data_IF_447522905735
#
_entry.id   IF_447522905735
#
_cell.length_a   1.000
_cell.length_b   1.000
_cell.length_c   1.000
_cell.angle_alpha   90.00
_cell.angle_beta   90.00
_cell.angle_gamma   90.00
#
_symmetry.space_group_name_H-M   'P 1'
#
loop_
_entity.id
_entity.type
_entity.pdbx_description
1 polymer ?
#
# COMPACT_ATOMS: atom_id res chain seq x y z
N UNK A 1 -10.00 -51.93 56.17
CA UNK A 1 -8.79 -52.27 56.46
C UNK A 1 -7.09 -51.75 55.73
N UNK A 2 -6.27 -50.84 56.60
CA UNK A 2 -5.70 -50.47 55.93
C UNK A 2 -5.06 -49.49 54.71
N UNK A 3 -4.58 -48.32 55.16
CA UNK A 3 -3.96 -47.18 54.04
C UNK A 3 -2.35 -47.99 54.21
N UNK A 4 -2.07 -47.02 52.83
CA UNK A 4 -0.59 -47.31 52.72
C UNK A 4 -0.37 -46.11 52.61
N UNK A 5 0.36 -45.36 52.99
CA UNK A 5 0.62 -44.09 52.38
C UNK A 5 2.31 -44.09 51.56
N UNK A 6 2.33 -44.11 50.52
CA UNK A 6 4.02 -43.32 49.50
C UNK A 6 4.26 -42.14 49.42
N UNK A 7 5.32 -41.74 50.56
CA UNK A 7 5.79 -39.99 49.93
C UNK A 7 6.70 -40.66 48.53
N UNK A 8 6.38 -39.16 47.34
CA UNK A 8 7.17 -39.41 46.66
C UNK A 8 8.37 -37.80 47.12
N UNK A 9 9.07 -37.96 46.90
CA UNK A 9 10.22 -36.75 47.30
C UNK A 9 10.18 -35.76 45.63
N UNK A 10 9.80 -34.28 46.11
CA UNK A 10 9.42 -33.93 44.38
C UNK A 10 11.16 -33.19 44.17
N UNK A 11 11.65 -33.60 43.30
CA UNK A 11 13.09 -32.96 42.96
C UNK A 11 12.84 -31.91 42.31
N UNK A 12 13.05 -30.35 42.71
CA UNK A 12 12.81 -29.26 42.08
C UNK A 12 13.85 -28.98 41.26
N UNK A 13 13.63 -29.16 39.76
CA UNK A 13 14.99 -28.53 38.87
C UNK A 13 14.46 -27.35 38.72
N UNK A 14 15.35 -26.41 39.04
CA UNK A 14 15.39 -24.87 38.92
C UNK A 14 15.45 -24.76 37.48
N UNK A 15 14.38 -24.22 36.76
CA UNK A 15 14.08 -23.52 35.22
C UNK A 15 14.88 -22.32 35.03
N UNK A 16 15.61 -22.48 34.40
CA UNK A 16 16.42 -20.94 33.81
C UNK A 16 15.69 -20.05 33.45
N UNK A 17 15.25 -18.95 33.73
CA UNK A 17 14.28 -18.07 33.56
C UNK A 17 14.99 -17.24 32.38
N UNK A 18 14.73 -17.39 31.29
CA UNK A 18 15.34 -16.48 29.86
C UNK A 18 14.30 -15.36 30.21
N UNK A 19 14.92 -14.07 30.28
CA UNK A 19 14.47 -13.08 30.30
C UNK A 19 13.89 -12.79 28.73
N UNK A 20 12.33 -12.58 28.06
CA UNK A 20 12.33 -12.16 27.56
C UNK A 20 11.97 -10.65 27.37
N UNK A 21 13.13 -10.03 26.46
CA UNK A 21 13.27 -8.74 26.63
C UNK A 21 11.65 -8.18 25.93
N UNK A 22 10.49 -7.71 26.76
CA UNK A 22 9.42 -7.31 26.71
C UNK A 22 9.04 -6.10 25.33
N UNK A 23 8.54 -5.88 24.80
CA UNK A 23 8.42 -4.92 24.07
C UNK A 23 8.29 -3.35 24.56
N UNK A 24 8.19 -3.28 25.67
CA UNK A 24 8.16 -1.98 26.98
C UNK A 24 9.75 -1.64 27.11
N UNK A 25 10.60 -2.50 27.29
CA UNK A 25 12.19 -2.19 27.43
C UNK A 25 12.29 -1.69 26.24
N UNK A 26 12.42 -2.33 25.18
CA UNK A 26 13.14 -1.47 23.73
C UNK A 26 12.02 -0.22 24.24
N UNK A 27 11.09 0.61 24.18
CA UNK A 27 10.86 1.45 23.85
C UNK A 27 11.22 2.66 24.67
N UNK A 28 11.33 2.10 26.40
CA UNK A 28 12.24 2.67 26.88
C UNK A 28 13.88 3.10 27.11
N UNK A 29 14.39 2.70 25.98
CA UNK A 29 15.78 3.00 25.38
C UNK A 29 15.64 4.28 24.66
N UNK A 30 14.94 4.51 23.75
CA UNK A 30 14.47 5.63 22.61
C UNK A 30 14.11 6.77 23.62
N UNK A 31 12.93 6.73 24.66
CA UNK A 31 12.58 7.77 24.79
C UNK A 31 13.27 8.13 26.42
N UNK A 32 14.53 8.75 26.72
CA UNK A 32 15.11 9.29 27.88
C UNK A 32 15.70 10.46 27.02
N UNK A 33 14.78 11.61 26.52
CA UNK A 33 15.19 13.06 26.11
C UNK A 33 13.76 13.38 25.97
N UNK A 34 13.11 13.88 26.77
CA UNK A 34 12.02 14.68 27.12
C UNK A 34 12.20 16.36 26.41
N UNK A 35 11.05 16.72 25.53
CA UNK A 35 10.09 18.16 25.87
C UNK A 35 9.48 18.02 24.88
N UNK A 36 7.97 17.45 24.83
CA UNK A 36 6.90 17.76 23.90
C UNK A 36 7.05 19.86 23.52
N UNK A 37 7.87 19.38 22.01
CA UNK A 37 7.76 20.21 20.94
C UNK A 37 6.95 19.75 19.78
N UNK A 38 5.82 20.56 19.26
CA UNK A 38 5.83 20.75 18.26
C UNK A 38 6.39 21.04 17.58
N UNK A 39 7.02 20.00 16.77
CA UNK A 39 7.83 20.52 15.86
C UNK A 39 7.27 20.63 14.07
N UNK A 40 7.29 21.54 13.50
CA UNK A 40 6.93 21.95 12.17
C UNK A 40 7.49 20.39 11.46
N UNK A 41 6.86 19.75 10.40
CA UNK A 41 7.29 18.83 9.55
C UNK A 41 8.17 19.79 8.39
N UNK A 42 9.27 20.17 8.42
CA UNK A 42 9.74 20.70 7.43
C UNK A 42 11.19 20.47 7.72
N UNK A 43 12.20 19.85 8.54
CA UNK A 43 13.15 19.94 8.59
C UNK A 43 13.89 18.88 8.93
N UNK A 44 14.30 17.62 8.27
CA UNK A 44 14.57 16.85 8.20
C UNK A 44 15.81 16.36 7.42
N UNK A 45 16.51 17.02 6.31
CA UNK A 45 17.00 17.19 5.58
C UNK A 45 18.88 17.36 5.57
N UNK A 46 19.20 17.54 7.09
CA UNK A 46 20.23 18.03 7.15
C UNK A 46 21.05 17.49 8.69
N UNK A 47 20.59 16.49 8.80
CA UNK A 47 21.48 15.09 9.70
C UNK A 47 22.04 14.23 9.21
N UNK A 48 23.22 15.20 8.21
CA UNK A 48 24.19 13.93 7.95
C UNK A 48 24.80 13.21 8.87
N UNK A 49 23.57 11.95 8.82
CA UNK A 49 24.45 10.25 9.33
C UNK A 49 25.07 9.80 8.10
N UNK A 50 26.33 10.31 7.92
CA UNK A 50 27.28 9.08 7.22
C UNK A 50 27.12 7.94 7.61
N UNK A 51 26.15 6.93 6.96
CA UNK A 51 26.31 5.56 7.04
C UNK A 51 27.44 5.24 6.29
N UNK A 52 28.38 4.78 7.04
CA UNK A 52 29.81 4.03 6.22
C UNK A 52 29.08 2.82 5.65
N UNK A 53 29.29 3.25 4.54
CA UNK A 53 28.84 2.54 3.41
C UNK A 53 29.56 1.14 3.51
N UNK A 54 29.68 -0.10 3.71
CA UNK A 54 30.45 -1.20 4.01
C UNK A 54 30.60 -1.38 2.27
N UNK A 55 31.82 -1.96 1.80
CA UNK A 55 32.28 -1.36 0.81
C UNK A 55 31.92 -2.63 -0.37
N UNK A 56 30.97 -2.50 -0.80
CA UNK A 56 29.72 -3.16 -1.67
C UNK A 56 29.77 -1.79 -2.66
N UNK A 57 30.89 -0.88 -3.14
CA UNK A 57 30.18 0.03 -3.76
C UNK A 57 30.52 -0.37 -5.52
N UNK A 58 29.86 -0.93 -6.24
CA UNK A 58 29.64 -0.84 -7.10
C UNK A 58 28.68 -0.15 -7.34
N UNK A 59 28.79 0.73 -8.95
CA UNK A 59 27.31 1.55 -9.26
C UNK A 59 26.15 0.48 -9.70
N UNK A 60 25.17 0.64 -9.79
CA UNK A 60 23.84 -0.67 -9.88
C UNK A 60 24.16 -0.10 -11.74
N UNK A 61 23.62 -0.78 -12.29
CA UNK A 61 22.94 -0.73 -13.81
C UNK A 61 21.90 0.46 -13.86
N UNK A 62 22.39 1.00 -15.29
CA UNK A 62 21.42 2.03 -15.49
C UNK A 62 19.95 2.13 -15.34
N UNK A 63 19.34 0.83 -15.65
CA UNK A 63 18.05 0.64 -16.14
C UNK A 63 17.75 0.02 -14.30
N UNK A 64 18.62 -0.55 -13.21
CA UNK A 64 18.21 -0.62 -12.17
C UNK A 64 17.88 1.22 -11.36
N UNK A 65 19.09 1.69 -11.48
CA UNK A 65 18.95 2.95 -11.05
C UNK A 65 17.10 3.61 -11.86
N UNK A 66 16.91 3.25 -13.08
CA UNK A 66 15.77 4.24 -13.55
C UNK A 66 14.71 3.60 -12.80
N UNK A 67 14.60 2.34 -12.78
CA UNK A 67 13.31 1.69 -12.33
C UNK A 67 13.23 1.87 -10.81
N UNK A 68 14.57 2.08 -10.43
CA UNK A 68 14.37 2.78 -8.66
C UNK A 68 14.11 4.15 -8.59
N UNK A 69 14.39 4.82 -9.19
CA UNK A 69 13.87 6.12 -9.46
C UNK A 69 12.58 6.79 -9.26
N UNK A 70 12.08 5.72 -10.37
CA UNK A 70 10.44 5.89 -10.91
C UNK A 70 9.92 5.46 -9.69
N UNK A 71 10.22 4.23 -8.83
CA UNK A 71 9.56 3.82 -7.53
C UNK A 71 9.78 5.00 -6.71
N UNK A 72 10.93 5.68 -6.05
CA UNK A 72 11.26 7.01 -5.43
C UNK A 72 9.64 7.44 -5.67
N UNK A 73 9.84 8.45 -6.74
CA UNK A 73 8.67 9.19 -6.95
C UNK A 73 7.12 8.51 -6.56
N UNK A 74 6.75 7.39 -7.36
CA UNK A 74 6.00 6.15 -6.89
C UNK A 74 5.56 6.36 -5.02
N UNK A 75 6.16 5.99 -4.05
CA UNK A 75 6.41 5.98 -3.27
C UNK A 75 6.47 7.43 -2.10
N UNK A 76 6.88 8.96 -2.93
CA UNK A 76 6.69 9.75 -2.27
C UNK A 76 5.70 10.12 -2.73
N UNK A 77 4.73 10.14 -3.77
CA UNK A 77 3.46 9.94 -4.06
C UNK A 77 2.21 9.55 -3.87
N UNK A 78 2.48 8.21 -2.80
CA UNK A 78 2.04 7.23 -2.20
C UNK A 78 2.11 7.67 -0.57
N UNK A 79 3.08 8.27 0.17
CA UNK A 79 3.08 8.85 1.05
C UNK A 79 2.35 10.24 1.49
N UNK A 80 2.50 11.03 0.36
CA UNK A 80 1.58 12.23 0.59
C UNK A 80 -0.42 12.22 0.60
N UNK A 81 0.02 11.10 -0.34
CA UNK A 81 -1.50 10.57 -0.45
C UNK A 81 -2.06 9.93 0.75
N UNK A 82 -1.34 8.96 2.05
CA UNK A 82 -1.91 8.00 2.97
C UNK A 82 -1.53 9.45 4.11
N UNK A 83 -0.54 10.33 3.87
CA UNK A 83 -0.16 11.38 4.82
C UNK A 83 -1.52 12.17 5.15
N UNK A 84 -2.54 12.84 3.90
CA UNK A 84 -3.70 13.12 3.92
C UNK A 84 -4.86 11.97 4.38
N UNK A 85 -4.65 11.00 4.50
CA UNK A 85 -5.98 10.52 5.06
C UNK A 85 -5.55 9.77 6.69
N UNK A 86 -4.21 9.44 6.84
CA UNK A 86 -3.93 9.38 8.57
C UNK A 86 -3.72 10.69 9.01
N UNK A 87 -3.48 12.07 8.59
CA UNK A 87 -4.45 13.29 9.47
C UNK A 87 -5.64 13.36 9.77
N UNK A 88 -6.50 12.88 8.87
CA UNK A 88 -7.97 12.61 9.35
C UNK A 88 -9.15 11.41 9.97
N UNK A 89 -7.73 10.36 9.38
CA UNK A 89 -8.14 9.16 10.30
C UNK A 89 -8.15 9.68 11.94
N UNK A 90 -7.34 9.96 12.10
CA UNK A 90 -6.66 10.35 13.82
C UNK A 90 -7.01 11.59 14.01
N UNK A 91 -7.61 12.34 13.74
CA UNK A 91 -7.74 14.40 13.94
C UNK A 91 -8.88 14.45 13.45
N UNK A 92 -9.78 13.56 12.61
CA UNK A 92 -11.18 13.99 12.76
C UNK A 92 -12.50 12.46 13.17
N UNK A 93 -12.72 13.12 14.05
CA UNK A 93 -14.07 12.24 15.13
C UNK A 93 -15.20 12.04 13.78
N UNK A 94 -15.52 12.36 13.05
CA UNK A 94 -16.20 12.17 11.86
C UNK A 94 -15.87 10.97 11.15
N UNK A 95 -14.83 11.33 10.42
CA UNK A 95 -14.34 10.37 9.23
C UNK A 95 -13.85 8.92 9.95
N UNK A 96 -13.01 9.17 10.90
CA UNK A 96 -12.58 7.86 12.05
C UNK A 96 -13.60 7.14 12.63
N UNK A 97 -14.90 7.70 12.45
CA UNK A 97 -15.61 6.56 13.08
C UNK A 97 -16.11 6.00 11.99
N UNK A 98 -16.45 6.69 10.60
CA UNK A 98 -16.61 6.23 9.65
C UNK A 98 -15.85 5.00 9.28
N UNK A 99 -14.46 5.31 8.96
CA UNK A 99 -13.50 4.36 8.57
C UNK A 99 -14.01 3.16 9.65
N UNK A 100 -13.81 3.13 10.96
CA UNK A 100 -14.17 1.95 11.84
C UNK A 100 -15.50 1.27 11.48
N UNK A 101 -16.59 1.74 11.01
CA UNK A 101 -17.86 1.17 10.28
C UNK A 101 -17.21 0.02 9.36
N UNK A 102 -16.19 0.48 8.55
CA UNK A 102 -15.43 -0.79 7.86
C UNK A 102 -14.99 -1.96 8.20
N UNK A 103 -14.19 -0.94 9.50
CA UNK A 103 -13.11 -2.33 10.20
C UNK A 103 -13.03 -1.16 11.41
N UNK A 104 -12.95 -1.97 12.79
CA UNK A 104 -12.66 -1.40 14.11
C UNK A 104 -11.47 -0.70 14.06
N UNK A 105 -10.51 -1.39 13.70
CA UNK A 105 -8.71 -1.01 13.69
C UNK A 105 -8.47 -0.06 12.63
N UNK A 106 -9.22 0.19 11.63
CA UNK A 106 -8.86 0.40 10.35
C UNK A 106 -8.28 1.87 10.28
N UNK A 107 -8.35 2.93 11.14
CA UNK A 107 -7.94 4.21 11.59
C UNK A 107 -6.26 3.53 11.91
N UNK A 108 -6.32 2.54 12.70
CA UNK A 108 -5.05 1.91 13.05
C UNK A 108 -4.00 1.66 11.88
N UNK A 109 -4.45 0.87 10.67
CA UNK A 109 -3.81 0.20 9.62
C UNK A 109 -3.46 1.29 8.61
N UNK A 110 -4.25 2.71 8.72
CA UNK A 110 -3.89 3.46 7.71
C UNK A 110 -2.65 4.38 8.34
N UNK A 111 -2.75 4.49 9.64
CA UNK A 111 -1.42 5.12 10.35
C UNK A 111 -0.11 4.09 9.82
N UNK A 112 -0.30 2.90 10.10
CA UNK A 112 1.01 1.86 10.15
C UNK A 112 1.23 2.10 8.67
N UNK A 113 0.26 1.94 7.54
CA UNK A 113 0.71 2.01 5.96
C UNK A 113 1.52 3.17 5.54
N UNK A 114 0.94 4.61 5.96
CA UNK A 114 1.43 5.63 6.17
C UNK A 114 3.13 5.58 6.44
N UNK A 115 3.45 5.00 7.57
CA UNK A 115 4.72 4.81 7.99
C UNK A 115 5.78 4.38 7.09
N UNK A 116 4.54 2.44 6.62
CA UNK A 116 5.25 2.17 6.09
C UNK A 116 6.04 2.64 4.68
N UNK A 117 4.95 3.38 4.24
CA UNK A 117 5.41 4.41 2.48
C UNK A 117 6.70 5.33 3.16
N UNK A 118 6.36 6.18 4.15
CA UNK A 118 7.77 6.65 4.39
C UNK A 118 8.93 6.02 4.59
N UNK A 119 8.88 4.85 5.25
CA UNK A 119 9.85 4.23 4.67
C UNK A 119 10.78 3.76 3.79
N UNK A 120 9.39 3.19 2.63
CA UNK A 120 10.03 2.80 1.60
C UNK A 120 10.56 4.13 0.67
N UNK A 121 9.87 5.44 0.20
CA UNK A 121 10.56 6.55 0.09
C UNK A 121 11.94 6.91 0.55
N UNK A 122 12.08 6.67 1.99
CA UNK A 122 13.69 7.07 2.30
C UNK A 122 14.61 6.24 2.06
N UNK A 123 14.18 4.75 1.87
CA UNK A 123 15.06 3.59 1.99
C UNK A 123 15.75 3.60 0.33
N UNK A 124 14.63 3.69 -0.44
CA UNK A 124 14.63 4.03 -2.21
C UNK A 124 15.57 4.78 -2.25
N UNK A 125 15.34 6.24 -1.92
CA UNK A 125 16.43 7.25 -1.66
C UNK A 125 17.51 7.54 -1.48
N UNK A 126 17.95 6.88 -0.12
CA UNK A 126 19.19 6.79 0.61
C UNK A 126 19.98 5.70 -0.21
N UNK A 127 19.06 4.09 -0.24
CA UNK A 127 20.33 3.37 -1.49
C UNK A 127 20.69 3.87 -2.88
N UNK A 128 19.75 4.84 -3.72
CA UNK A 128 20.25 5.73 -4.85
C UNK A 128 21.26 6.44 -4.36
N UNK A 129 21.42 7.65 -3.20
CA UNK A 129 22.28 8.07 -2.95
C UNK A 129 23.91 7.12 -2.62
N UNK A 130 23.79 6.09 -1.61
CA UNK A 130 24.71 5.29 -1.68
C UNK A 130 24.98 4.54 -2.49
N UNK A 131 24.93 4.08 -3.76
CA UNK A 131 24.83 3.99 -5.22
C UNK A 131 25.90 4.96 -6.35
N UNK A 132 25.84 6.45 -5.70
CA UNK A 132 26.04 7.58 -6.32
C UNK A 132 24.93 7.50 -7.71
N UNK A 133 23.79 7.76 -7.22
CA UNK A 133 22.70 7.89 -8.05
C UNK A 133 22.11 8.85 -7.73
N UNK A 134 21.32 9.66 -8.73
CA UNK A 134 20.89 11.32 -7.89
C UNK A 134 19.64 11.08 -7.35
N UNK A 135 19.28 11.05 -6.44
CA UNK A 135 17.91 10.52 -5.61
C UNK A 135 16.59 11.44 -6.51
N UNK A 136 15.47 11.46 -6.20
CA UNK A 136 14.18 11.77 -6.08
C UNK A 136 13.71 12.60 -5.41
N UNK A 137 13.69 13.58 -5.63
CA UNK A 137 12.42 14.53 -5.27
C UNK A 137 11.55 15.42 -5.94
N UNK A 138 10.13 15.67 -5.27
CA UNK A 138 8.92 15.72 -5.94
C UNK A 138 8.68 17.33 -4.90
N UNK A 139 9.54 17.68 -4.19
CA UNK A 139 8.94 18.92 -3.35
C UNK A 139 8.71 20.61 -4.48
N UNK A 140 9.14 20.56 -5.34
CA UNK A 140 9.19 21.86 -6.20
C UNK A 140 7.55 21.56 -6.59
N UNK A 141 7.18 20.51 -6.58
CA UNK A 141 5.66 20.16 -6.92
C UNK A 141 4.56 20.15 -6.01
N UNK A 142 5.05 20.56 -4.64
CA UNK A 142 3.84 20.95 -3.98
C UNK A 142 2.90 22.18 -3.61
N UNK A 143 2.09 21.54 -4.85
CA UNK A 143 1.05 23.06 -5.19
C UNK A 143 -0.54 22.71 -4.89
N UNK A 144 -0.76 21.93 -4.45
CA UNK A 144 -2.30 21.46 -4.41
C UNK A 144 -2.56 21.98 -2.86
N UNK A 145 -3.92 22.29 -2.82
CA UNK A 145 -4.27 22.54 -1.62
C UNK A 145 -4.65 21.48 -0.82
N UNK A 146 -4.55 21.83 0.85
CA UNK A 146 -4.98 20.32 1.17
C UNK A 146 -6.28 20.66 2.04
N UNK A 147 -6.85 19.66 2.47
CA UNK A 147 -8.19 19.30 3.02
C UNK A 147 -9.02 20.75 4.36
N UNK A 148 -9.52 21.30 4.30
CA UNK A 148 -10.14 22.21 5.46
C UNK A 148 -10.62 21.76 6.43
N UNK A 149 -11.28 20.62 6.57
CA UNK A 149 -11.53 19.35 7.86
C UNK A 149 -10.47 19.90 9.11
N UNK A 150 -11.42 19.73 10.33
CA UNK A 150 -10.79 19.04 11.56
C UNK A 150 -9.79 18.21 10.96
N UNK A 151 -8.18 18.03 12.01
CA UNK A 151 -7.28 17.02 11.83
C UNK A 151 -6.51 17.47 10.63
N UNK A 152 -6.67 17.84 9.58
CA UNK A 152 -6.14 18.24 8.31
C UNK A 152 -4.99 19.06 8.56
N UNK A 153 -3.67 19.01 8.22
CA UNK A 153 -2.48 19.94 7.65
C UNK A 153 -3.09 20.71 6.72
N UNK A 154 -4.18 22.10 7.28
CA UNK A 154 -4.39 22.81 6.20
C UNK A 154 -3.79 23.84 5.43
N UNK A 155 -2.27 23.66 5.90
CA UNK A 155 -1.58 24.60 5.18
C UNK A 155 -0.44 24.05 4.25
N UNK A 156 -0.41 22.70 4.74
CA UNK A 156 0.19 21.79 4.25
C UNK A 156 0.22 21.95 2.35
N UNK A 157 0.71 22.20 1.38
CA UNK A 157 0.82 21.91 0.13
C UNK A 157 1.09 20.40 -0.11
N UNK A 158 0.49 19.88 -1.00
CA UNK A 158 0.40 18.52 -1.59
C UNK A 158 0.96 17.97 -3.20
N UNK A 159 0.92 16.63 -2.85
CA UNK A 159 1.66 16.56 -4.66
C UNK A 159 0.27 15.71 -4.95
N UNK A 160 -0.76 15.66 -4.21
CA UNK A 160 -1.99 14.68 -4.70
C UNK A 160 -3.05 15.03 -4.26
N UNK A 161 -4.34 15.11 -4.98
CA UNK A 161 -5.80 15.53 -4.47
C UNK A 161 -6.41 14.33 -4.17
N UNK A 162 -7.13 14.20 -3.27
CA UNK A 162 -7.94 13.13 -3.10
C UNK A 162 -9.89 13.49 -2.38
N UNK A 163 -9.65 15.04 -3.33
CA UNK A 163 -11.13 15.25 -2.99
C UNK A 163 -12.41 15.57 -4.65
N UNK A 164 -11.44 15.20 -5.84
CA UNK A 164 -12.43 14.44 -6.58
C UNK A 164 -11.56 13.54 -7.72
N UNK A 165 -11.64 12.17 -7.03
CA UNK A 165 -11.22 11.06 -7.57
C UNK A 165 -12.11 10.11 -8.28
N UNK A 166 -11.66 9.26 -9.44
CA UNK A 166 -12.66 8.26 -9.86
C UNK A 166 -12.09 7.04 -9.59
N UNK A 167 -12.94 6.45 -8.80
CA UNK A 167 -12.30 5.32 -8.23
C UNK A 167 -13.10 4.05 -8.81
N UNK A 168 -12.61 3.03 -9.59
CA UNK A 168 -13.28 1.99 -9.80
C UNK A 168 -13.15 1.23 -8.78
N UNK A 169 -13.89 0.31 -8.55
CA UNK A 169 -14.69 -0.49 -7.36
C UNK A 169 -15.16 -2.24 -8.15
N UNK A 170 -14.38 -1.89 -9.31
CA UNK A 170 -14.92 -3.32 -9.99
C UNK A 170 -14.00 -4.41 -9.29
N UNK A 171 -12.60 -3.85 -9.47
CA UNK A 171 -11.04 -4.89 -9.18
C UNK A 171 -11.69 -5.23 -8.18
N UNK A 172 -12.64 -5.33 -7.43
CA UNK A 172 -12.45 -6.19 -5.90
C UNK A 172 -13.41 -7.53 -6.61
N UNK A 173 -14.39 -7.52 -7.28
CA UNK A 173 -15.15 -8.43 -8.49
C UNK A 173 -14.01 -9.04 -9.30
N UNK A 174 -13.62 -8.07 -9.55
CA UNK A 174 -12.43 -8.59 -11.00
C UNK A 174 -11.38 -9.76 -10.50
N UNK A 175 -10.89 -9.25 -9.53
CA UNK A 175 -10.07 -10.12 -8.56
C UNK A 175 -10.57 -11.81 -8.75
N UNK A 176 -11.92 -12.11 -8.13
CA UNK A 176 -12.59 -13.22 -8.07
C UNK A 176 -13.26 -13.86 -9.33
N UNK A 177 -13.29 -13.25 -10.44
CA UNK A 177 -13.90 -13.82 -11.24
C UNK A 177 -12.68 -14.91 -12.27
N UNK A 178 -13.24 -16.06 -12.64
CA UNK A 178 -12.82 -16.52 -13.67
C UNK A 178 -12.02 -16.38 -15.10
N UNK A 179 -12.96 -14.96 -15.05
CA UNK A 179 -12.37 -14.37 -16.31
C UNK A 179 -11.90 -13.29 -16.45
N UNK A 180 -11.23 -13.32 -14.68
CA UNK A 180 -9.93 -12.19 -14.99
C UNK A 180 -8.76 -12.38 -15.69
N UNK A 181 -7.72 -12.22 -16.37
CA UNK A 181 -7.05 -12.60 -17.55
C UNK A 181 -5.86 -11.92 -16.72
N UNK A 182 -4.74 -13.57 -16.60
CA UNK A 182 -3.66 -13.20 -16.51
C UNK A 182 -2.73 -12.99 -17.27
N UNK A 183 -2.15 -13.42 -18.41
CA UNK A 183 -1.35 -13.41 -19.40
C UNK A 183 -0.92 -11.51 -19.94
N UNK A 184 -1.08 -10.92 -18.83
CA UNK A 184 -1.05 -9.07 -19.08
C UNK A 184 -1.98 -8.96 -19.73
N UNK A 185 -3.23 -9.05 -19.73
CA UNK A 185 -4.48 -8.36 -20.69
C UNK A 185 -4.82 -7.26 -19.92
N UNK A 186 -5.43 -6.20 -20.18
CA UNK A 186 -6.33 -5.28 -19.48
C UNK A 186 -7.47 -5.50 -19.50
N UNK A 187 -7.89 -4.68 -18.01
CA UNK A 187 -9.66 -4.67 -17.50
C UNK A 187 -10.01 -3.74 -18.63
N UNK A 188 -10.93 -4.20 -18.92
CA UNK A 188 -12.15 -2.48 -18.89
C UNK A 188 -12.38 -2.05 -17.72
N UNK A 189 -11.56 -0.91 -17.07
CA UNK A 189 -12.11 -0.36 -15.82
C UNK A 189 -13.86 -0.08 -16.23
N UNK A 190 -14.15 -0.85 -15.03
CA UNK A 190 -16.10 -0.05 -14.46
C UNK A 190 -15.59 0.82 -13.62
N UNK A 191 -16.22 2.02 -14.15
CA UNK A 191 -15.70 2.44 -13.11
C UNK A 191 -17.11 3.42 -12.36
N UNK A 192 -17.39 2.76 -11.32
CA UNK A 192 -18.54 3.24 -10.15
C UNK A 192 -18.48 4.57 -10.35
N UNK A 193 -17.58 5.18 -9.37
CA UNK A 193 -17.81 6.38 -8.64
C UNK A 193 -16.76 7.48 -9.33
N UNK A 194 -17.51 8.59 -10.02
CA UNK A 194 -16.39 9.66 -10.48
C UNK A 194 -16.45 10.75 -10.01
N UNK A 195 -15.61 11.59 -10.34
CA UNK A 195 -15.57 13.00 -9.50
C UNK A 195 -15.82 12.68 -7.94
N UNK A 196 -16.14 12.28 -7.01
CA UNK A 196 -16.28 11.66 -5.84
C UNK A 196 -14.95 12.07 -4.75
N UNK A 197 -14.76 13.28 -3.53
CA UNK A 197 -14.43 12.66 -2.49
C UNK A 197 -14.04 11.21 -1.54
N UNK A 198 -12.49 10.92 -1.68
CA UNK A 198 -12.34 10.20 -0.78
C UNK A 198 -11.83 10.78 0.76
N UNK A 199 -11.34 12.20 1.23
CA UNK A 199 -11.60 12.60 2.44
C UNK A 199 -12.25 13.95 2.27
N UNK A 200 -12.42 14.33 3.56
CA UNK A 200 -13.64 15.15 3.61
C UNK A 200 -13.34 16.64 3.82
N UNK A 201 -13.61 17.51 2.49
CA UNK A 201 -13.12 18.80 2.53
C UNK A 201 -13.40 19.91 3.67
N UNK A 202 -14.29 19.70 4.38
CA UNK A 202 -14.56 20.67 5.49
C UNK A 202 -15.52 19.30 6.70
N UNK A 203 -15.89 19.85 7.73
CA UNK A 203 -16.45 18.93 9.32
C UNK A 203 -17.35 18.53 8.18
N UNK A 204 -18.22 17.30 8.51
CA UNK A 204 -18.85 16.37 7.93
C UNK A 204 -19.69 16.30 9.59
N UNK A 205 -20.89 15.89 9.74
CA UNK A 205 -21.62 15.32 10.92
C UNK A 205 -21.48 13.89 10.92
N UNK A 206 -20.69 13.73 12.39
CA UNK A 206 -21.01 12.00 12.67
C UNK A 206 -22.09 10.98 12.38
N UNK A 207 -21.74 10.31 11.54
CA UNK A 207 -22.91 9.12 11.59
C UNK A 207 -23.58 9.33 10.07
N UNK A 208 -23.24 10.79 9.40
CA UNK A 208 -23.82 10.47 8.23
C UNK A 208 -23.62 10.14 7.35
N UNK A 209 -24.71 9.90 6.45
CA UNK A 209 -24.60 8.83 4.78
C UNK A 209 -23.06 9.55 4.05
N UNK A 210 -23.18 11.40 4.40
CA UNK A 210 -22.25 11.70 3.59
C UNK A 210 -20.74 11.42 4.22
N UNK A 211 -20.40 11.36 4.93
CA UNK A 211 -19.01 10.84 5.94
C UNK A 211 -18.89 9.45 5.46
N UNK A 212 -19.88 8.75 5.78
CA UNK A 212 -19.50 7.11 5.59
C UNK A 212 -19.72 7.11 3.81
N UNK A 213 -19.88 7.61 3.14
CA UNK A 213 -20.19 7.11 1.86
C UNK A 213 -18.27 7.63 0.92
N UNK A 214 -18.09 9.02 2.08
CA UNK A 214 -16.57 9.49 1.54
C UNK A 214 -15.41 8.07 2.49
N UNK A 215 -16.03 7.42 3.35
CA UNK A 215 -14.93 7.05 3.92
C UNK A 215 -14.84 5.34 3.31
N UNK A 216 -16.44 4.96 2.93
CA UNK A 216 -16.38 3.97 2.06
C UNK A 216 -15.31 4.03 0.50
N UNK A 217 -15.73 5.06 -0.08
CA UNK A 217 -14.76 5.82 -1.35
C UNK A 217 -13.50 5.46 -0.80
N UNK A 218 -12.92 5.93 0.70
CA UNK A 218 -11.67 6.27 0.68
C UNK A 218 -10.96 4.60 0.96
N UNK A 219 -11.65 3.46 1.58
CA UNK A 219 -11.41 2.40 1.66
C UNK A 219 -11.26 1.20 0.30
N UNK A 220 -12.12 1.97 -0.98
CA UNK A 220 -11.62 1.11 -2.27
C UNK A 220 -10.74 2.23 -2.49
N UNK A 221 -10.50 3.01 -2.63
CA UNK A 221 -9.34 3.91 -3.05
C UNK A 221 -7.84 3.40 -2.49
N UNK A 222 -8.11 3.19 -0.92
CA UNK A 222 -6.83 2.27 -0.63
C UNK A 222 -6.61 0.79 -1.12
N UNK A 223 -7.29 0.20 -1.57
CA UNK A 223 -7.00 -1.18 -1.85
C UNK A 223 -6.55 -0.82 -3.56
N UNK A 224 -7.67 0.32 -4.54
CA UNK A 224 -7.06 0.24 -5.14
C UNK A 224 -5.27 0.97 -5.77
N UNK A 225 -4.83 1.86 -4.82
CA UNK A 225 -3.41 2.40 -4.66
C UNK A 225 -2.69 1.24 -4.50
N UNK A 226 -2.35 0.12 -3.45
CA UNK A 226 -2.12 -0.87 -3.44
C UNK A 226 -2.20 -1.75 -4.32
N UNK A 227 -2.72 -2.45 -4.85
CA UNK A 227 -3.06 -3.18 -6.08
C UNK A 227 -2.30 -2.89 -7.14
N UNK A 228 -2.50 -1.04 -7.28
CA UNK A 228 -0.99 -0.65 -8.43
C UNK A 228 -0.13 -0.90 -7.51
N UNK A 229 0.49 -0.73 -6.55
CA UNK A 229 2.04 -0.97 -6.14
C UNK A 229 2.23 -2.37 -6.26
N UNK A 230 1.44 -3.59 -5.78
CA UNK A 230 1.57 -4.90 -5.79
C UNK A 230 1.92 -5.23 -7.24
N UNK A 231 0.84 -4.68 -8.45
CA UNK A 231 1.25 -5.00 -9.85
C UNK A 231 2.75 -4.19 -10.39
N UNK A 232 2.59 -2.94 -9.54
CA UNK A 232 3.67 -2.37 -10.55
C UNK A 232 5.62 -3.02 -10.10
N UNK A 233 5.77 -3.51 -8.62
CA UNK A 233 6.63 -3.98 -8.25
C UNK A 233 7.17 -5.33 -8.88
N UNK A 234 6.06 -6.37 -8.93
CA UNK A 234 5.99 -6.98 -10.00
C UNK A 234 6.80 -7.08 -11.46
N UNK A 235 5.95 -6.28 -11.99
CA UNK A 235 5.98 -5.99 -13.39
C UNK A 235 7.75 -5.43 -13.54
N UNK A 236 8.63 -5.03 -12.11
CA UNK A 236 10.09 -4.66 -12.51
C UNK A 236 10.71 -6.02 -12.21
N UNK A 237 10.12 -7.09 -11.43
CA UNK A 237 11.35 -8.01 -11.49
C UNK A 237 11.56 -8.81 -12.40
N UNK A 238 11.20 -8.81 -13.80
CA UNK A 238 12.22 -9.75 -14.48
C UNK A 238 12.58 -8.32 -15.01
N UNK A 239 13.21 -7.56 -15.10
CA UNK A 239 13.54 -6.35 -15.82
C UNK A 239 15.09 -6.03 -14.89
N UNK A 240 14.99 -5.75 -13.75
CA UNK A 240 16.10 -5.73 -12.60
C UNK A 240 17.54 -6.84 -12.71
N UNK A 241 18.48 -6.16 -12.86
CA UNK A 241 19.39 -6.85 -13.26
C UNK A 241 20.25 -7.81 -11.61
N UNK A 242 20.51 -6.40 -10.85
CA UNK A 242 21.58 -6.80 -9.98
C UNK A 242 20.69 -7.39 -8.90
N UNK A 243 21.21 -8.07 -7.82
CA UNK A 243 20.72 -9.10 -7.30
C UNK A 243 19.68 -8.17 -6.18
N UNK A 244 20.97 -7.15 -5.49
CA UNK A 244 20.47 -6.54 -4.58
C UNK A 244 19.10 -5.38 -4.98
N UNK A 245 19.17 -5.27 -5.83
CA UNK A 245 18.26 -4.46 -6.58
C UNK A 245 16.65 -4.92 -6.56
N UNK A 246 17.01 -6.30 -7.31
CA UNK A 246 15.80 -7.83 -7.41
C UNK A 246 15.10 -8.12 -5.75
N UNK A 247 16.39 -7.57 -4.76
CA UNK A 247 16.12 -7.98 -3.43
C UNK A 247 14.74 -6.91 -2.71
N UNK A 248 15.62 -5.15 -3.38
CA UNK A 248 14.83 -4.41 -2.70
C UNK A 248 13.15 -4.62 -3.77
N UNK A 249 13.40 -4.51 -4.99
CA UNK A 249 11.93 -4.85 -5.64
C UNK A 249 10.73 -5.44 -5.02
N UNK A 250 11.31 -6.84 -4.92
CA UNK A 250 10.56 -7.90 -4.17
C UNK A 250 10.23 -8.12 -3.11
N UNK A 251 11.43 -6.86 -1.72
CA UNK A 251 10.75 -6.97 -0.56
C UNK A 251 10.04 -5.72 -0.27
N UNK A 252 9.55 -4.80 -1.29
CA UNK A 252 9.08 -3.62 -1.31
C UNK A 252 7.81 -4.48 -1.60
N UNK A 253 7.29 -4.47 -2.76
CA UNK A 253 6.53 -5.19 -3.22
C UNK A 253 5.98 -6.33 -2.83
N UNK A 254 6.38 -6.92 -1.94
CA UNK A 254 5.77 -8.25 -0.63
C UNK A 254 4.94 -7.55 0.29
N UNK A 255 5.69 -6.14 0.54
CA UNK A 255 4.47 -5.35 1.40
C UNK A 255 3.24 -4.46 0.84
N UNK A 256 3.45 -4.41 -0.28
CA UNK A 256 2.49 -3.30 -0.75
C UNK A 256 1.09 -4.95 -1.08
N UNK A 257 1.69 -5.86 -1.93
CA UNK A 257 0.95 -7.08 -1.69
C UNK A 257 -0.05 -7.53 -0.61
N UNK A 258 0.75 -7.07 0.81
CA UNK A 258 -0.10 -7.08 2.46
C UNK A 258 -0.65 -5.98 2.30
N UNK A 259 -0.29 -4.71 1.90
CA UNK A 259 -0.85 -3.73 2.26
C UNK A 259 -2.39 -4.14 1.38
N UNK A 260 -2.41 -4.26 0.33
CA UNK A 260 -3.69 -4.71 -0.62
C UNK A 260 -4.45 -5.63 -0.40
N UNK A 261 -3.93 -6.90 0.37
CA UNK A 261 -4.97 -7.83 0.85
C UNK A 261 -5.71 -7.00 2.13
N UNK A 262 -5.20 -6.56 3.03
CA UNK A 262 -5.54 -5.79 3.90
C UNK A 262 -6.93 -5.10 3.86
N UNK A 263 -6.57 -3.77 2.41
CA UNK A 263 -7.48 -3.17 2.50
C UNK A 263 -8.74 -3.54 1.52
N UNK A 264 -7.90 -5.07 0.71
CA UNK A 264 -8.99 -5.44 -0.28
C UNK A 264 -10.41 -6.18 1.19
N UNK A 265 -9.71 -6.82 2.05
CA UNK A 265 -10.86 -6.98 3.09
C UNK A 265 -11.62 -6.06 3.59
N UNK A 266 -10.72 -5.18 4.12
CA UNK A 266 -11.83 -3.90 5.12
C UNK A 266 -12.53 -3.16 3.89
N UNK A 267 -12.20 -2.93 2.95
CA UNK A 267 -13.36 -2.33 1.86
C UNK A 267 -14.55 -3.53 1.43
N UNK A 268 -14.35 -4.49 1.80
CA UNK A 268 -15.37 -5.59 1.33
C UNK A 268 -16.59 -5.68 2.64
N UNK A 269 -16.08 -4.75 3.86
CA UNK A 269 -17.05 -4.78 4.36
C UNK A 269 -18.00 -3.23 4.50
N UNK A 270 -17.88 -2.68 3.17
CA UNK A 270 -18.27 -1.31 3.38
C UNK A 270 -20.16 -1.27 3.52
N UNK A 271 -20.49 -0.49 4.26
CA UNK A 271 -22.24 -0.80 4.23
C UNK A 271 -22.72 -0.11 2.68
N UNK A 272 -23.84 -0.32 2.84
CA UNK A 272 -24.60 0.07 1.68
C UNK A 272 -24.85 1.71 1.98
N UNK A 273 -24.71 2.58 1.33
CA UNK A 273 -25.18 4.23 1.71
C UNK A 273 -26.60 4.29 0.95
N UNK A 274 -27.24 5.24 1.19
CA UNK A 274 -28.05 5.54 0.50
C UNK A 274 -27.71 6.69 -0.38
N UNK A 275 -26.96 6.42 -1.64
CA UNK A 275 -26.22 7.58 -1.92
C UNK A 275 -27.12 8.14 -2.72
N UNK A 276 -27.30 9.69 -2.97
CA UNK A 276 -27.64 10.55 -3.37
C UNK A 276 -27.03 10.06 -5.22
N UNK A 277 -26.40 9.33 -5.76
CA UNK A 277 -25.40 8.71 -6.63
C UNK A 277 -25.60 7.71 -7.31
N UNK A 278 -26.38 7.10 -6.04
CA UNK A 278 -26.54 5.13 -6.85
C UNK A 278 -25.09 4.64 -6.90
N UNK A 279 -24.35 4.86 -6.32
CA UNK A 279 -23.23 4.25 -6.09
C UNK A 279 -23.34 2.76 -5.20
N UNK A 280 -22.67 1.86 -5.44
CA UNK A 280 -22.88 0.91 -4.99
C UNK A 280 -21.09 0.04 -4.56
N UNK A 281 -21.35 -0.67 -3.16
CA UNK A 281 -19.92 -0.92 -2.55
C UNK A 281 -19.66 -2.33 -2.74
N UNK A 282 -19.60 -3.13 -3.32
CA UNK A 282 -19.24 -4.47 -4.00
C UNK A 282 -18.30 -5.02 -1.92
N UNK A 283 -19.74 -6.02 -1.69
CA UNK A 283 -19.21 -6.55 -0.03
C UNK A 283 -18.79 -7.92 -0.33
N UNK A 284 -17.86 -8.37 0.69
CA UNK A 284 -17.10 -9.86 0.76
C UNK A 284 -18.55 -10.56 0.42
N UNK A 285 -18.59 -11.64 -0.09
CA UNK A 285 -19.76 -12.33 -0.24
C UNK A 285 -19.26 -13.33 1.02
N UNK A 286 -20.21 -13.51 2.40
CA UNK A 286 -19.91 -14.55 2.62
C UNK A 286 -19.40 -16.26 2.68
N UNK A 287 -18.82 -16.39 3.80
CA UNK A 287 -18.60 -17.57 3.15
C UNK A 287 -19.66 -18.68 2.87
N UNK A 288 -19.55 -19.78 1.74
CA UNK A 288 -20.71 -20.62 1.69
C UNK A 288 -21.01 -21.56 3.10
N UNK A 289 -22.40 -22.04 2.60
CA UNK A 289 -22.66 -22.38 3.61
C UNK A 289 -22.07 -23.88 4.18
N UNK A 290 -21.56 -23.99 5.33
CA UNK A 290 -20.43 -24.85 5.93
C UNK A 290 -20.83 -26.19 5.44
N UNK A 291 -20.01 -26.50 4.35
CA UNK A 291 -19.96 -28.50 4.13
C UNK A 291 -19.15 -29.29 5.07
N UNK A 292 -19.08 -30.34 5.49
CA UNK A 292 -18.02 -30.53 6.88
C UNK A 292 -16.68 -30.49 6.72
N UNK A 293 -16.04 -29.56 5.71
CA UNK A 293 -14.69 -29.49 5.64
C UNK A 293 -14.51 -27.82 5.65
N UNK A 294 -16.19 -27.39 5.57
CA UNK A 294 -15.65 -25.43 5.37
C UNK A 294 -15.82 -25.42 3.86
N UNK A 295 -15.45 -26.56 2.89
CA UNK A 295 -14.98 -26.03 1.93
C UNK A 295 -16.24 -26.10 0.99
N UNK A 296 -16.40 -24.76 -0.04
CA UNK A 296 -17.35 -25.46 -1.16
C UNK A 296 -16.74 -25.75 -2.49
N UNK A 297 -17.41 -27.25 -2.56
CA UNK A 297 -17.04 -27.98 -3.47
C UNK A 297 -17.85 -27.61 -4.98
N UNK A 298 -18.47 -27.09 -4.83
CA UNK A 298 -19.57 -26.68 -6.38
C UNK A 298 -18.51 -25.64 -7.47
N UNK A 299 -17.79 -24.54 -6.43
CA UNK A 299 -16.90 -23.62 -7.29
C UNK A 299 -15.42 -24.03 -6.37
N UNK A 300 -14.67 -25.11 -7.19
CA UNK A 300 -12.99 -25.51 -7.05
C UNK A 300 -12.07 -23.95 -6.74
N UNK A 301 -12.55 -23.22 -7.85
CA UNK A 301 -12.00 -21.94 -7.63
C UNK A 301 -12.32 -21.27 -6.78
N UNK A 302 -13.11 -21.09 -6.02
CA UNK A 302 -13.89 -19.93 -5.00
C UNK A 302 -13.34 -20.53 -3.84
N UNK A 303 -12.32 -19.63 -3.32
CA UNK A 303 -11.15 -19.89 -1.93
C UNK A 303 -11.77 -18.82 -1.24
N UNK A 304 -12.80 -18.02 -1.06
CA UNK A 304 -12.40 -17.40 -0.30
C UNK A 304 -11.32 -15.91 0.37
N UNK A 305 -10.02 -16.83 -0.50
CA UNK A 305 -9.12 -15.95 -0.21
C UNK A 305 -9.48 -14.42 -1.27
N UNK A 306 -8.80 -13.13 -0.39
CA UNK A 306 -9.49 -11.96 -0.87
C UNK A 306 -8.63 -11.34 -2.53
N UNK A 307 -7.07 -12.10 -2.21
CA UNK A 307 -6.38 -11.67 -3.74
C UNK A 307 -6.86 -12.83 -4.27
N UNK A 308 -6.26 -12.53 -6.03
CA UNK A 308 -6.61 -13.53 -6.89
C UNK A 308 -7.06 -14.86 -6.68
N UNK A 309 -8.25 -15.03 -7.33
CA UNK A 309 -8.48 -16.73 -7.72
C UNK A 309 -7.83 -17.25 -8.52
N UNK A 310 -7.60 -18.75 -8.35
CA UNK A 310 -6.58 -19.57 -9.29
C UNK A 310 -6.81 -19.40 -10.66
N UNK A 311 -5.66 -19.02 -11.16
CA UNK A 311 -5.89 -18.82 -12.84
C UNK A 311 -4.87 -20.01 -13.59
N UNK A 312 -5.03 -19.58 -14.69
CA UNK A 312 -4.09 -20.14 -15.70
C UNK A 312 -2.81 -18.71 -15.67
N UNK A 313 -1.56 -19.41 -15.47
CA UNK A 313 -0.71 -18.40 -15.76
C UNK A 313 0.78 -19.03 -16.07
N UNK A 314 1.49 -17.92 -16.70
CA UNK A 314 2.27 -18.51 -17.84
C UNK A 314 2.27 -19.27 -18.83
N UNK A 315 1.33 -19.80 -19.05
CA UNK A 315 1.02 -21.15 -20.07
C UNK A 315 -0.30 -21.71 -19.67
N UNK A 316 -1.40 -21.77 -20.70
CA UNK A 316 -2.97 -22.10 -20.62
C UNK A 316 -2.58 -23.75 -20.54
N UNK A 317 -1.45 -24.20 -20.93
CA UNK A 317 -1.46 -25.74 -20.83
C UNK A 317 -1.10 -26.13 -19.39
N UNK A 318 -0.44 -25.10 -18.19
CA UNK A 318 0.05 -25.71 -17.06
C UNK A 318 -1.48 -25.53 -16.18
N UNK A 319 -1.26 -26.36 -15.10
CA UNK A 319 -2.27 -26.08 -13.95
C UNK A 319 -2.33 -24.88 -13.37
N UNK A 320 -3.99 -24.55 -13.07
CA UNK A 320 -4.38 -23.06 -12.09
C UNK A 320 -3.11 -23.08 -11.10
N UNK A 321 -2.97 -21.26 -11.02
CA UNK A 321 -2.20 -21.41 -9.92
C UNK A 321 -3.18 -20.13 -9.25
N UNK A 322 -2.78 -20.28 -7.90
CA UNK A 322 -3.52 -18.89 -7.11
C UNK A 322 -2.12 -18.21 -7.27
N UNK A 323 -1.97 -17.03 -7.96
CA UNK A 323 -0.88 -16.08 -7.90
C UNK A 323 -1.60 -13.89 -7.74
N UNK A 324 -0.91 -13.31 -7.43
CA UNK A 324 -1.23 -12.04 -7.46
C UNK A 324 -0.38 -12.27 -9.08
N UNK A 325 -1.54 -11.68 -10.16
CA UNK A 325 -1.69 -12.01 -11.54
C UNK A 325 -0.67 -11.04 -12.15
N UNK A 326 0.79 -10.88 -12.12
CA UNK A 326 2.10 -9.90 -12.83
C UNK A 326 1.16 -9.53 -14.44
N UNK A 327 1.22 -7.96 -14.06
CA UNK A 327 0.87 -7.44 -15.86
C UNK A 327 2.30 -7.51 -16.85
N UNK A 328 1.95 -7.69 -17.53
CA UNK A 328 3.38 -7.55 -18.71
C UNK A 328 3.94 -5.79 -18.30
N UNK A 329 4.98 -5.46 -18.78
CA UNK A 329 5.31 -3.79 -17.92
C UNK A 329 4.42 -3.15 -18.97
N UNK A 330 4.31 -3.66 -20.27
CA UNK A 330 3.59 -2.61 -21.35
C UNK A 330 1.91 -2.43 -20.74
N UNK A 331 1.09 -2.97 -19.75
CA UNK A 331 0.51 -3.30 -19.08
C UNK A 331 0.11 -2.89 -17.82
N UNK A 332 1.09 -3.39 -16.86
CA UNK A 332 1.35 -2.41 -15.39
C UNK A 332 2.84 -2.11 -15.27
N UNK A 333 3.71 -1.91 -16.16
CA UNK A 333 4.87 -0.72 -15.74
C UNK A 333 4.25 0.52 -15.36
N UNK A 334 5.46 1.61 -15.34
CA UNK A 334 5.86 2.48 -14.92
C UNK A 334 4.74 3.63 -16.15
N UNK A 335 4.54 3.57 -17.09
CA UNK A 335 3.65 4.28 -17.92
C UNK A 335 2.55 4.05 -17.75
N UNK A 336 1.76 3.31 -17.27
CA UNK A 336 0.62 2.57 -17.59
C UNK A 336 -0.01 3.04 -15.61
N UNK A 337 0.75 3.04 -15.05
CA UNK A 337 0.66 3.22 -13.14
C UNK A 337 0.89 4.73 -13.29
N UNK A 338 1.45 5.57 -13.69
CA UNK A 338 1.60 7.26 -14.06
C UNK A 338 -0.26 7.75 -15.09
N UNK A 339 -0.27 6.78 -16.05
CA UNK A 339 -1.59 6.86 -17.09
C UNK A 339 -2.63 6.63 -15.81
N UNK A 340 -2.79 5.95 -15.49
CA UNK A 340 -3.72 4.96 -14.44
C UNK A 340 -3.54 5.86 -13.16
N UNK A 341 -2.96 6.66 -12.88
CA UNK A 341 -3.20 7.71 -11.64
C UNK A 341 -3.58 9.02 -11.98
N UNK A 342 -3.53 9.57 -13.55
CA UNK A 342 -3.66 10.35 -13.69
C UNK A 342 -5.25 10.64 -13.87
N UNK A 343 -5.37 9.65 -14.75
CA UNK A 343 -6.63 9.36 -14.98
C UNK A 343 -7.94 9.06 -14.01
N UNK A 344 -7.18 8.78 -13.02
CA UNK A 344 -8.12 8.61 -11.43
C UNK A 344 -8.21 9.84 -10.94
N UNK A 345 -7.98 11.21 -11.56
CA UNK A 345 -7.65 12.13 -10.70
C UNK A 345 -7.01 12.43 -9.61
N UNK A 346 -5.63 11.94 -9.40
CA UNK A 346 -4.83 12.07 -8.23
C UNK A 346 -4.83 13.22 -8.64
N UNK A 347 -3.66 13.21 -10.15
CA UNK A 347 -2.75 14.61 -9.78
C UNK A 347 -3.61 15.74 -10.43
N UNK A 348 -5.21 15.81 -10.12
CA UNK A 348 -6.02 17.04 -10.53
C UNK A 348 -5.67 18.48 -9.71
N UNK A 349 -5.18 19.41 -10.95
CA UNK A 349 -4.12 20.91 -10.47
C UNK A 349 -2.71 20.93 -10.32
N UNK A 350 -2.31 19.55 -10.89
CA UNK A 350 -0.74 19.47 -11.25
C UNK A 350 -0.23 20.12 -12.07
N UNK A 351 1.03 21.30 -12.16
CA UNK A 351 1.68 21.49 -13.38
C UNK A 351 1.62 21.01 -14.62
N UNK A 352 2.00 21.24 -15.41
CA UNK A 352 2.79 20.55 -16.82
C UNK A 352 4.15 20.08 -16.34
N UNK A 353 4.93 20.78 -15.51
CA UNK A 353 6.02 20.39 -15.22
C UNK A 353 6.32 19.40 -14.24
N UNK A 354 5.41 19.21 -13.44
CA UNK A 354 5.14 17.50 -13.04
C UNK A 354 4.93 16.42 -13.67
N UNK A 355 3.92 17.01 -14.76
CA UNK A 355 3.63 15.54 -15.54
C UNK A 355 5.21 15.28 -16.26
N UNK A 356 5.58 16.07 -16.98
CA UNK A 356 6.97 16.11 -17.52
C UNK A 356 7.76 15.07 -16.66
N UNK A 357 8.27 15.58 -15.28
CA UNK A 357 8.94 14.85 -14.38
C UNK A 357 8.81 13.49 -14.51
N UNK A 358 7.17 13.30 -13.99
CA UNK A 358 6.75 11.75 -13.63
C UNK A 358 6.97 10.59 -15.22
N UNK A 359 6.08 11.35 -16.17
CA UNK A 359 5.96 10.98 -17.26
C UNK A 359 7.42 10.08 -17.55
N UNK A 360 8.59 11.23 -17.67
CA UNK A 360 9.71 11.18 -17.65
C UNK A 360 10.57 10.12 -17.10
N UNK A 361 10.36 10.25 -15.94
CA UNK A 361 10.81 9.08 -14.80
C UNK A 361 10.20 7.52 -15.26
N UNK A 362 9.08 7.97 -15.51
CA UNK A 362 8.31 6.39 -15.99
C UNK A 362 8.56 5.54 -17.44
N UNK A 363 9.03 6.75 -18.49
CA UNK A 363 9.62 6.37 -19.46
C UNK A 363 11.01 5.90 -19.48
N UNK A 364 12.37 6.20 -18.54
CA UNK A 364 13.27 5.57 -18.40
C UNK A 364 13.63 4.38 -17.76
N UNK A 365 12.55 4.33 -16.76
CA UNK A 365 12.02 3.21 -16.07
C UNK A 365 11.29 1.82 -16.88
N UNK A 366 10.73 2.05 -17.61
CA UNK A 366 9.79 1.24 -18.55
C UNK A 366 11.13 0.52 -20.13
N UNK A 367 11.60 1.51 -20.15
CA UNK A 367 12.81 1.40 -21.13
C UNK A 367 13.96 0.41 -20.64
N UNK A 368 14.13 -0.07 -19.61
CA UNK A 368 15.23 -0.72 -18.34
C UNK A 368 14.42 -1.89 -18.70
N UNK A 369 15.91 -2.91 -19.33
CA UNK A 369 15.92 -4.27 -19.73
C UNK A 369 17.07 -4.70 -18.91
N UNK A 370 16.88 -6.49 -18.50
CA UNK A 370 17.68 -6.62 -17.53
C UNK A 370 18.92 -7.68 -18.64
N UNK A 371 20.16 -6.72 -18.08
CA UNK A 371 21.74 -7.49 -18.90
C UNK A 371 21.69 -8.70 -18.68
N UNK A 372 22.18 -9.71 -19.37
CA UNK A 372 23.20 -10.33 -18.54
C UNK A 372 24.32 -10.07 -19.32
N UNK A 373 25.26 -10.32 -18.06
CA UNK A 373 26.64 -9.91 -18.08
C UNK A 373 27.07 -11.44 -18.71
N UNK A 374 27.87 -11.43 -20.06
CA UNK A 374 28.59 -12.34 -20.61
C UNK A 374 29.78 -12.45 -19.94
N UNK A 375 29.34 -13.75 -19.16
CA UNK A 375 30.76 -14.42 -18.65
C UNK A 375 31.93 -14.93 -19.36
#
# INVERSE_FOLDING_TARGET
MLKKIISTKSTRVAQKSRSTLGRRSFLKRIGLGGATALLPVGGWLASGVAAKADSHGGRIPPGDAAILRFLAAAEILETDLWQQYNELALGNAAFQQALQVLDGDMPTYVNQNTRNEFTHQDFINAYLVAKGVTPVSLESFRTLPSSQATGSNKTAKRLTSLMNLTVDTSWYTRYRSTGNPDFGDTFPQIVNLVNVPAIPNSDLAIGSDAIQFIANTAGFHFATIEQGGSSLYDSFLPKVTSLEVTRIVAGIGGSEVQHFEIWQDKAGNAPPVPAATGALFPQLPLAPAATPDGIDHSDPMDTNQVMARPCKFISTSLPLCAVIRPTSTAKGGAMAAATGLTQSGLFNGQSNGFFKALFGLAATADAASRSFEED
#
